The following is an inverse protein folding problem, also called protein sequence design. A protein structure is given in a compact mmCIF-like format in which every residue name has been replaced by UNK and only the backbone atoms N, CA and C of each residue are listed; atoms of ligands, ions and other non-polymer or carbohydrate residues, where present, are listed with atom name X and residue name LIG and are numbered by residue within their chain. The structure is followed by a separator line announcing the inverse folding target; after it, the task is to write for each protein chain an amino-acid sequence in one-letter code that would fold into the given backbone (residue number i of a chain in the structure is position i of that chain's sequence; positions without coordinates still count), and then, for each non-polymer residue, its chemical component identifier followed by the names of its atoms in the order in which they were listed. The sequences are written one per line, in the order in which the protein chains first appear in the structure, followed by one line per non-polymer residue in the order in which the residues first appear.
data_IF_866391788293
#
_entry.id   IF_866391788293
#
_cell.length_a   1.000
_cell.length_b   1.000
_cell.length_c   1.000
_cell.angle_alpha   90.00
_cell.angle_beta   90.00
_cell.angle_gamma   90.00
#
_symmetry.space_group_name_H-M   'P 1'
#
loop_
_entity.id
_entity.type
_entity.pdbx_description
1 polymer ?
#
# COMPACT_ATOMS: atom_id res chain seq x y z
N UNK A 1 15.30 -15.30 0.76
CA UNK A 1 14.08 -15.21 -0.11
C UNK A 1 13.07 -14.79 -0.17
N UNK A 2 13.16 -13.44 -0.37
CA UNK A 2 11.40 -12.41 -0.63
C UNK A 2 10.72 -12.18 -1.69
N UNK A 3 9.50 -12.68 -1.21
CA UNK A 3 8.74 -12.81 -2.51
C UNK A 3 7.78 -11.05 -2.92
N UNK A 4 8.80 -10.92 -4.49
CA UNK A 4 8.32 -9.92 -4.90
C UNK A 4 6.93 -10.01 -5.07
N UNK A 5 6.01 -9.19 -4.79
CA UNK A 5 4.61 -9.28 -5.25
C UNK A 5 4.67 -7.55 -6.14
N UNK A 6 5.11 -7.99 -7.16
CA UNK A 6 5.64 -7.26 -8.61
C UNK A 6 3.94 -7.52 -9.55
N UNK A 7 3.47 -6.48 -9.48
CA UNK A 7 3.26 -6.09 -11.10
C UNK A 7 1.50 -5.91 -11.63
N UNK A 8 1.10 -4.64 -12.32
CA UNK A 8 -0.28 -4.81 -12.78
C UNK A 8 -1.12 -5.84 -12.21
N UNK A 9 -2.54 -4.82 -12.34
CA UNK A 9 -4.08 -5.29 -12.18
C UNK A 9 -3.38 -5.88 -14.10
N UNK A 10 -3.24 -6.46 -14.20
CA UNK A 10 -3.55 -7.21 -15.65
C UNK A 10 -4.24 -8.26 -15.05
N UNK A 11 -5.70 -8.48 -15.01
CA UNK A 11 -7.09 -8.89 -14.66
C UNK A 11 -6.50 -9.43 -13.53
N UNK A 12 -7.92 -8.76 -12.63
CA UNK A 12 -8.49 -9.22 -11.91
C UNK A 12 -8.40 -9.72 -10.34
N UNK A 13 -7.19 -9.43 -9.84
CA UNK A 13 -6.52 -9.45 -8.08
C UNK A 13 -7.34 -8.65 -7.55
N UNK A 14 -8.63 -8.84 -6.97
CA UNK A 14 -9.34 -7.82 -6.12
C UNK A 14 -8.42 -7.59 -4.87
N UNK A 15 -8.97 -6.19 -3.90
CA UNK A 15 -8.19 -5.74 -2.93
C UNK A 15 -8.52 -6.95 -1.91
N UNK A 16 -9.52 -7.53 -2.00
CA UNK A 16 -10.31 -9.02 -1.01
C UNK A 16 -8.72 -10.12 -1.17
N UNK A 17 -8.45 -10.40 -2.68
CA UNK A 17 -7.74 -11.31 -2.73
C UNK A 17 -6.25 -10.82 -2.60
N UNK A 18 -5.52 -9.71 -2.30
CA UNK A 18 -4.42 -9.44 -1.41
C UNK A 18 -4.54 -9.24 -0.09
N UNK A 19 -5.87 -9.05 0.25
CA UNK A 19 -5.51 -8.76 2.09
C UNK A 19 -5.40 -10.22 2.56
N UNK A 20 -6.17 -11.44 1.65
CA UNK A 20 -6.45 -13.03 1.78
C UNK A 20 -5.11 -13.37 1.83
N UNK A 21 -4.04 -12.88 0.76
CA UNK A 21 -2.48 -13.73 0.91
C UNK A 21 -1.50 -13.14 1.59
N UNK A 22 -1.61 -11.25 2.29
CA UNK A 22 -0.87 -10.57 3.55
C UNK A 22 -1.32 -11.51 4.58
N UNK A 23 -2.11 -12.59 4.80
CA UNK A 23 -2.81 -13.70 5.91
C UNK A 23 -1.26 -14.48 6.01
N UNK A 24 -0.36 -14.52 5.08
CA UNK A 24 0.94 -15.93 4.78
C UNK A 24 2.02 -15.07 5.00
N UNK A 25 2.18 -13.76 4.73
CA UNK A 25 3.43 -13.07 4.71
C UNK A 25 3.31 -12.36 6.37
N UNK A 26 3.82 -12.24 7.07
CA UNK A 26 4.05 -12.05 8.29
C UNK A 26 5.32 -11.16 8.26
N UNK A 27 4.71 -9.98 9.07
CA UNK A 27 5.81 -8.74 9.15
C UNK A 27 5.95 -7.23 7.95
N UNK A 28 7.43 -6.92 7.89
CA UNK A 28 7.01 -5.69 6.67
C UNK A 28 6.95 -6.62 5.43
N UNK A 29 5.84 -5.97 4.79
CA UNK A 29 5.60 -6.52 3.06
C UNK A 29 6.05 -4.87 2.12
N UNK A 30 5.98 -5.27 1.29
CA UNK A 30 6.41 -3.98 0.06
C UNK A 30 5.30 -4.19 -0.94
N UNK A 31 4.16 -3.69 -1.16
CA UNK A 31 3.46 -3.29 -2.19
C UNK A 31 4.02 -2.67 -3.32
N UNK A 32 3.78 -3.36 -4.64
CA UNK A 32 4.41 -2.76 -5.46
C UNK A 32 3.56 -3.13 -6.91
N UNK A 33 2.65 -1.29 -7.19
CA UNK A 33 1.64 -1.75 -8.18
C UNK A 33 2.81 -0.48 -9.49
N UNK A 34 1.96 -0.85 -10.26
CA UNK A 34 2.63 -0.50 -11.68
C UNK A 34 1.84 -0.45 -12.73
N UNK A 35 1.64 0.47 -13.26
CA UNK A 35 0.83 1.06 -14.26
C UNK A 35 0.63 0.59 -15.72
N UNK A 36 -0.01 0.91 -16.49
CA UNK A 36 -0.14 0.64 -17.92
C UNK A 36 1.24 1.23 -18.51
N UNK A 37 1.54 2.84 -18.15
CA UNK A 37 2.12 3.57 -18.51
C UNK A 37 3.93 3.36 -18.55
N UNK A 38 4.04 2.50 -17.31
CA UNK A 38 5.23 2.01 -16.65
C UNK A 38 5.44 2.71 -15.40
N UNK A 39 5.10 3.24 -15.35
CA UNK A 39 5.21 3.88 -13.66
C UNK A 39 5.06 3.13 -12.97
N UNK A 40 5.71 3.03 -11.65
CA UNK A 40 5.88 2.29 -10.55
C UNK A 40 5.73 2.97 -9.09
N UNK A 41 4.67 2.67 -8.42
CA UNK A 41 4.71 3.47 -7.04
C UNK A 41 4.01 2.14 -5.98
N UNK A 42 4.16 2.65 -4.75
CA UNK A 42 4.26 1.69 -4.15
C UNK A 42 4.10 2.02 -2.45
N UNK A 43 4.55 1.13 -1.39
CA UNK A 43 4.77 1.48 0.18
C UNK A 43 5.02 0.36 0.72
N UNK A 44 5.82 0.39 1.78
CA UNK A 44 6.11 -0.70 3.05
C UNK A 44 5.23 -0.37 3.88
N UNK A 45 4.27 -1.49 4.11
CA UNK A 45 3.41 -2.02 4.99
C UNK A 45 3.46 -2.92 5.68
N UNK A 46 2.66 -3.08 7.04
CA UNK A 46 2.52 -4.43 7.99
C UNK A 46 1.57 -5.35 7.33
N UNK A 47 2.10 -6.58 7.25
CA UNK A 47 1.12 -7.94 7.12
C UNK A 47 1.36 -8.80 8.56
N UNK A 48 0.10 -9.21 8.63
CA UNK A 48 -1.04 -9.58 8.01
C UNK A 48 -2.23 -7.92 7.31
N UNK A 49 -2.55 -7.75 6.20
CA UNK A 49 -3.22 -6.74 6.25
C UNK A 49 -4.64 -6.63 7.13
N UNK A 50 -4.71 -6.06 7.90
CA UNK A 50 -6.09 -6.04 8.89
C UNK A 50 -7.60 -5.15 8.36
N UNK A 51 -8.13 -5.51 8.23
CA UNK A 51 -9.34 -4.41 7.11
C UNK A 51 -10.12 -4.27 8.43
N UNK A 52 -10.41 -2.90 8.28
CA UNK A 52 -11.08 -2.25 9.50
C UNK A 52 -12.42 -1.85 9.19
N UNK A 53 -14.08 -2.40 9.68
CA UNK A 53 -15.33 -1.73 9.18
C UNK A 53 -14.92 0.04 9.42
N UNK A 54 -14.31 0.22 9.96
CA UNK A 54 -13.98 2.05 10.64
C UNK A 54 -12.79 2.52 10.43
N UNK A 55 -12.46 3.56 9.81
CA UNK A 55 -11.29 4.49 9.46
C UNK A 55 -10.55 4.71 10.53
N UNK A 56 -9.58 3.63 10.79
CA UNK A 56 -8.45 3.10 11.97
C UNK A 56 -7.04 3.12 11.07
N UNK A 57 -6.26 4.19 11.61
CA UNK A 57 -4.83 4.07 10.73
C UNK A 57 -4.25 3.07 11.62
N UNK A 58 -3.15 2.27 10.49
CA UNK A 58 -2.37 1.15 11.33
C UNK A 58 -0.99 1.28 11.00
N UNK A 59 -0.17 0.80 11.09
CA UNK A 59 1.44 0.65 10.68
C UNK A 59 2.46 1.15 11.82
N UNK A 60 3.65 1.26 11.22
CA UNK A 60 4.54 1.86 12.34
C UNK A 60 5.97 3.28 11.19
N UNK A 61 6.18 3.92 11.81
CA UNK A 61 6.89 4.57 11.24
C UNK A 61 7.98 4.53 9.99
N UNK A 62 8.46 2.40 10.30
CA UNK A 62 9.44 2.42 9.21
C UNK A 62 8.03 2.16 7.53
N UNK A 63 6.88 2.61 7.86
CA UNK A 63 6.04 2.59 6.79
C UNK A 63 6.72 3.87 5.27
N UNK A 64 6.94 3.29 4.86
CA UNK A 64 7.13 4.74 3.64
C UNK A 64 6.31 4.75 2.13
N UNK A 65 6.13 5.81 1.08
CA UNK A 65 5.42 5.00 -0.42
C UNK A 65 6.60 5.71 -1.04
N UNK A 66 6.70 4.89 -2.50
CA UNK A 66 7.69 5.53 -3.25
C UNK A 66 6.54 6.02 -4.68
N UNK A 67 7.14 6.15 -5.76
CA UNK A 67 6.56 6.30 -6.91
C UNK A 67 7.38 6.58 -7.75
N UNK A 68 7.44 6.87 -9.37
CA UNK A 68 7.99 6.93 -10.21
C UNK A 68 7.29 7.80 -11.33
N UNK A 69 6.18 8.09 -10.92
CA UNK A 69 5.15 8.98 -11.71
C UNK A 69 5.09 10.45 -12.42
N UNK A 70 6.45 10.93 -11.64
CA UNK A 70 7.58 11.87 -11.93
C UNK A 70 8.14 12.09 -12.84
N UNK A 71 8.88 11.21 -13.23
CA UNK A 71 9.97 10.64 -13.84
C UNK A 71 11.05 9.69 -12.88
N UNK A 72 11.53 10.53 -12.11
CA UNK A 72 12.61 10.36 -10.91
C UNK A 72 12.08 9.37 -10.04
N UNK A 73 12.53 8.07 -9.64
CA UNK A 73 12.01 7.54 -8.19
C UNK A 73 11.79 8.42 -7.36
N UNK A 74 10.94 8.97 -6.20
CA UNK A 74 10.65 9.62 -5.16
C UNK A 74 10.40 8.55 -4.26
N UNK A 75 10.82 8.75 -3.13
CA UNK A 75 10.65 8.24 -1.31
C UNK A 75 10.28 9.03 -0.32
N UNK A 76 8.94 8.80 0.05
CA UNK A 76 8.36 9.71 0.81
C UNK A 76 8.29 8.79 2.67
N UNK A 77 9.06 9.53 3.47
CA UNK A 77 8.87 9.19 4.99
C UNK A 77 7.64 9.36 5.96
N UNK A 78 7.51 8.73 6.48
CA UNK A 78 6.82 9.50 7.67
C UNK A 78 7.45 10.84 8.38
N UNK A 79 7.04 11.95 8.62
CA UNK A 79 7.52 13.08 9.30
C UNK A 79 7.38 13.25 10.66
N UNK A 80 7.18 12.19 11.15
CA UNK A 80 6.92 11.81 12.58
C UNK A 80 5.66 12.62 13.35
N UNK A 81 4.83 13.96 12.16
CA UNK A 81 4.19 14.87 12.66
C UNK A 81 2.48 14.25 13.17
N UNK A 82 2.18 13.15 12.06
CA UNK A 82 1.65 12.10 13.14
C UNK A 82 1.27 10.33 12.48
N UNK A 83 0.97 9.79 13.23
CA UNK A 83 1.04 8.49 13.46
C UNK A 83 -0.46 7.84 12.00
N UNK A 84 -0.31 8.20 11.15
CA UNK A 84 -1.74 8.43 9.84
C UNK A 84 -0.90 7.57 8.93
N UNK A 85 -0.09 6.33 8.76
CA UNK A 85 0.98 5.66 7.90
C UNK A 85 -0.17 5.14 6.59
N UNK A 86 -1.30 3.93 7.34
CA UNK A 86 -2.21 3.70 6.30
C UNK A 86 -3.50 3.32 7.01
N UNK A 87 -4.59 3.14 5.89
CA UNK A 87 -5.83 2.51 6.30
C UNK A 87 -6.21 1.57 5.68
N UNK A 88 -6.82 0.04 5.63
CA UNK A 88 -7.12 -1.05 5.64
C UNK A 88 -8.20 -1.00 5.97
N UNK A 89 -9.45 -0.82 5.12
CA UNK A 89 -11.09 -0.95 5.27
C UNK A 89 -11.32 -2.05 4.56
N UNK A 90 -12.46 -2.66 4.37
CA UNK A 90 -12.83 -3.96 3.15
C UNK A 90 -12.39 -3.30 1.92
N UNK A 91 -12.83 -2.19 1.73
CA UNK A 91 -13.25 -1.89 0.07
C UNK A 91 -11.73 -1.17 -0.45
N UNK A 92 -11.11 -0.76 0.28
CA UNK A 92 -9.75 0.49 0.38
C UNK A 92 -8.80 0.13 1.26
N UNK A 93 -7.94 0.35 0.31
CA UNK A 93 -6.17 0.57 1.13
C UNK A 93 -5.91 1.58 0.80
N UNK A 94 -5.68 2.72 1.63
CA UNK A 94 -4.98 4.02 1.10
C UNK A 94 -3.29 4.09 2.17
N UNK A 95 -2.64 4.86 1.73
CA UNK A 95 -1.18 4.92 2.58
C UNK A 95 -0.68 6.30 2.64
N UNK A 96 -0.23 6.85 3.31
CA UNK A 96 -0.21 8.12 3.84
C UNK A 96 -0.55 9.10 3.36
N UNK A 97 -1.61 9.81 4.97
CA UNK A 97 -2.56 10.50 5.62
C UNK A 97 -1.97 11.46 6.00
N UNK A 98 -1.42 12.49 5.54
CA UNK A 98 -1.36 13.86 6.48
C UNK A 98 -1.89 15.15 5.17
N UNK A 99 -2.61 14.85 4.93
CA UNK A 99 -3.67 16.31 4.02
C UNK A 99 -4.47 15.59 3.10
N UNK A 100 -3.86 14.63 2.15
CA UNK A 100 -4.10 13.70 1.23
C UNK A 100 -3.71 12.22 1.06
N UNK A 101 -4.41 11.16 0.77
CA UNK A 101 -3.66 10.08 0.16
C UNK A 101 -2.59 9.95 -1.04
N UNK A 102 -1.17 9.35 0.01
CA UNK A 102 0.06 9.22 -1.06
C UNK A 102 -0.64 8.37 -1.78
N UNK A 103 -1.07 7.46 -1.78
CA UNK A 103 -1.52 5.78 -2.69
C UNK A 103 -3.04 5.52 -1.71
N UNK A 104 -3.35 4.93 -2.84
CA UNK A 104 -5.06 4.84 -2.77
C UNK A 104 -5.57 3.86 -3.85
N UNK A 105 -6.43 2.31 -3.25
CA UNK A 105 -6.30 1.13 -4.37
C UNK A 105 -7.51 1.38 -3.52
N UNK A 106 -8.83 0.69 -4.87
CA UNK A 106 -10.05 0.73 -4.47
C UNK A 106 -10.40 -0.66 -4.58
N UNK A 107 -11.29 -1.48 -4.12
CA UNK A 107 -11.70 -2.98 -4.32
C UNK A 107 -12.17 -3.06 -5.61
N UNK A 108 -12.78 -2.59 -6.06
CA UNK A 108 -12.88 -2.60 -7.77
C UNK A 108 -12.05 -2.15 -8.77
N UNK A 109 -10.98 -2.45 -8.99
CA UNK A 109 -9.57 -2.36 -9.66
C UNK A 109 -9.40 -3.50 -10.53
#
# INVERSE_FOLDING_TARGET
MGVAIQGKLKHGISLRTLIRKSADLPGPCLLIVGDMQGAVFGGLLQCPLQPTAKRKFQGTNQTFVFTTIYGEPRLFRPTGANRYYYLCLDDLLALGAGGNFALCLDGDL
#
